data_IF_098748408132
#
_entry.id   IF_098748408132
#
_cell.length_a   1.000
_cell.length_b   1.000
_cell.length_c   1.000
_cell.angle_alpha   90.00
_cell.angle_beta   90.00
_cell.angle_gamma   90.00
#
_symmetry.space_group_name_H-M   'P 1'
#
loop_
_entity.id
_entity.type
_entity.pdbx_description
1 polymer ?
#
# COMPACT_ATOMS: atom_id res chain seq x y z
N UNK A 1 8.56 82.57 -11.99
CA UNK A 1 8.47 81.50 -12.07
C UNK A 1 7.85 80.99 -10.72
N UNK A 2 6.91 80.10 -10.65
CA UNK A 2 6.42 78.91 -11.82
C UNK A 2 5.15 78.57 -11.73
N UNK A 3 4.55 78.06 -12.66
CA UNK A 3 3.07 77.14 -12.59
C UNK A 3 2.54 76.20 -11.23
N UNK A 4 1.50 76.55 -11.32
CA UNK A 4 0.69 75.54 -10.27
C UNK A 4 0.51 73.88 -11.13
N UNK A 5 0.25 73.23 -9.92
CA UNK A 5 -0.07 72.01 -10.66
C UNK A 5 -0.65 71.02 -9.75
N UNK A 6 -1.98 70.69 -9.64
CA UNK A 6 -2.55 69.54 -8.58
C UNK A 6 -1.60 68.37 -8.25
N UNK A 7 -1.69 67.48 -7.34
CA UNK A 7 -3.10 66.15 -7.46
C UNK A 7 -3.03 65.53 -5.79
N UNK A 8 -4.47 64.89 -5.90
CA UNK A 8 -4.15 64.41 -4.75
C UNK A 8 -3.62 62.94 -4.54
N UNK A 9 -3.06 62.62 -3.56
CA UNK A 9 -2.74 61.12 -3.39
C UNK A 9 -3.88 60.13 -2.85
N UNK A 10 -3.87 59.17 -3.55
CA UNK A 10 -5.09 58.05 -3.45
C UNK A 10 -4.98 57.09 -2.53
N UNK A 11 -6.02 56.82 -1.88
CA UNK A 11 -6.44 55.67 -1.06
C UNK A 11 -5.89 54.30 -1.07
N UNK A 12 -5.51 53.66 -0.12
CA UNK A 12 -5.26 52.05 -0.08
C UNK A 12 -5.68 51.16 -1.35
N UNK A 13 -4.50 50.10 -1.61
CA UNK A 13 -4.91 49.16 -2.18
C UNK A 13 -4.69 48.13 -1.54
N UNK A 14 -4.85 47.23 -0.22
CA UNK A 14 -4.19 46.13 -0.51
C UNK A 14 -4.20 44.94 -0.76
N UNK A 15 -2.98 44.49 -1.58
CA UNK A 15 -3.21 43.35 -2.30
C UNK A 15 -2.87 41.87 -1.63
N UNK A 16 -3.60 40.79 -1.66
CA UNK A 16 -3.73 40.12 -0.68
C UNK A 16 -2.27 39.37 -1.11
N UNK A 17 -1.23 38.85 -0.54
CA UNK A 17 -0.53 37.76 -0.61
C UNK A 17 -0.57 36.66 -1.24
N UNK A 18 -0.90 36.25 -2.43
CA UNK A 18 -0.97 34.80 -3.28
C UNK A 18 -0.12 34.08 -2.03
N UNK A 19 -0.23 32.70 -2.03
CA UNK A 19 0.64 32.08 -1.65
C UNK A 19 1.34 31.36 -2.93
N UNK A 20 2.72 31.53 -2.64
CA UNK A 20 3.30 30.88 -3.49
C UNK A 20 3.64 29.48 -3.20
N UNK A 21 2.59 28.73 -4.24
CA UNK A 21 2.37 27.19 -4.01
C UNK A 21 4.08 26.71 -4.17
N UNK A 22 4.31 25.83 -3.15
CA UNK A 22 5.30 25.18 -3.16
C UNK A 22 5.72 24.14 -4.10
N UNK A 23 6.01 24.57 -5.56
CA UNK A 23 5.87 23.53 -6.37
C UNK A 23 6.63 21.94 -5.89
N UNK A 24 5.98 21.16 -5.57
CA UNK A 24 6.10 19.76 -4.61
C UNK A 24 6.94 19.35 -6.20
N UNK A 25 8.71 19.39 -6.17
CA UNK A 25 9.23 19.04 -7.06
C UNK A 25 8.99 17.03 -5.66
N UNK A 26 8.03 16.25 -6.42
CA UNK A 26 7.91 15.02 -6.58
C UNK A 26 9.09 14.44 -7.22
N UNK A 27 10.54 14.65 -6.81
CA UNK A 27 11.65 13.26 -7.53
C UNK A 27 10.91 12.43 -7.83
N UNK A 28 10.70 11.97 -8.78
CA UNK A 28 10.65 10.57 -8.96
C UNK A 28 11.26 9.81 -8.30
N UNK A 29 11.02 9.62 -7.27
CA UNK A 29 11.36 8.58 -6.57
C UNK A 29 11.31 7.23 -7.15
N UNK A 30 11.39 6.69 -8.11
CA UNK A 30 11.35 5.43 -9.21
C UNK A 30 11.50 4.57 -7.35
N UNK A 31 10.82 3.87 -7.42
CA UNK A 31 10.53 2.79 -6.54
C UNK A 31 11.09 1.79 -6.96
N UNK A 32 12.65 1.63 -6.37
CA UNK A 32 13.14 0.59 -7.04
C UNK A 32 12.53 -0.91 -6.05
N UNK A 33 12.04 -1.63 -7.38
CA UNK A 33 11.71 -2.89 -6.93
C UNK A 33 12.76 -3.61 -5.82
N UNK A 34 12.57 -4.19 -4.85
CA UNK A 34 13.13 -4.41 -3.94
C UNK A 34 13.69 -6.26 -4.22
N UNK A 35 14.64 -6.50 -4.76
CA UNK A 35 14.79 -7.69 -5.33
C UNK A 35 15.09 -9.08 -4.43
N UNK A 36 14.65 -8.75 -2.76
CA UNK A 36 14.47 -9.86 -1.99
C UNK A 36 13.82 -10.73 -2.20
N UNK A 37 14.46 -11.94 -2.54
CA UNK A 37 13.51 -13.36 -2.81
C UNK A 37 13.77 -14.07 -1.45
N UNK A 38 14.09 -13.36 -0.60
CA UNK A 38 14.08 -14.21 0.97
C UNK A 38 12.96 -13.59 2.00
N UNK A 39 11.55 -13.58 1.55
CA UNK A 39 10.45 -12.60 2.15
C UNK A 39 9.82 -13.93 2.71
N UNK A 40 9.72 -14.34 4.12
CA UNK A 40 9.19 -15.40 4.60
C UNK A 40 7.93 -15.23 4.58
N UNK A 41 6.45 -15.95 3.60
CA UNK A 41 5.20 -15.93 3.50
C UNK A 41 4.71 -16.90 4.20
N UNK A 42 3.75 -16.18 5.35
CA UNK A 42 3.12 -17.38 6.46
C UNK A 42 1.42 -16.76 6.30
N UNK A 43 0.90 -17.93 6.24
CA UNK A 43 -0.20 -17.70 6.45
C UNK A 43 -0.80 -18.47 7.79
N UNK A 44 -1.71 -17.66 8.54
CA UNK A 44 -2.38 -18.48 9.87
C UNK A 44 -3.59 -18.52 9.62
N UNK A 45 -4.40 -19.81 9.56
CA UNK A 45 -5.83 -19.70 9.58
C UNK A 45 -6.08 -20.01 11.19
N UNK A 46 -7.23 -18.97 11.64
CA UNK A 46 -7.61 -19.03 12.87
C UNK A 46 -9.54 -19.96 13.04
N UNK A 47 -9.90 -20.28 11.81
CA UNK A 47 -10.72 -21.31 11.76
C UNK A 47 -10.78 -22.68 12.54
N UNK A 48 -10.99 -23.29 13.41
CA UNK A 48 -10.86 -24.71 13.95
C UNK A 48 -11.83 -25.62 13.21
N UNK A 49 -12.45 -25.07 12.34
CA UNK A 49 -13.37 -25.91 11.66
C UNK A 49 -12.80 -26.62 10.24
N UNK A 50 -11.38 -25.79 10.25
CA UNK A 50 -10.56 -26.38 9.12
C UNK A 50 -9.62 -26.56 9.83
N UNK A 51 -8.42 -28.14 8.77
CA UNK A 51 -7.82 -28.76 8.81
C UNK A 51 -6.43 -27.40 8.30
N UNK A 52 -6.65 -26.41 7.27
CA UNK A 52 -5.69 -25.32 7.41
C UNK A 52 -5.17 -25.02 8.30
N UNK A 53 -3.94 -24.88 8.73
CA UNK A 53 -4.01 -24.19 10.16
C UNK A 53 -3.28 -23.25 9.96
N UNK A 54 -1.82 -23.32 9.76
CA UNK A 54 -0.70 -22.62 9.31
C UNK A 54 0.31 -23.03 8.01
N UNK A 55 0.33 -22.05 7.30
CA UNK A 55 1.69 -22.34 6.23
C UNK A 55 2.71 -21.74 6.03
N UNK A 56 3.93 -21.46 5.40
CA UNK A 56 4.99 -21.22 5.29
C UNK A 56 5.67 -21.58 4.23
N UNK A 57 6.04 -20.23 3.71
CA UNK A 57 7.19 -20.69 2.20
C UNK A 57 7.88 -19.81 2.71
N UNK A 58 9.34 -19.44 1.74
CA UNK A 58 9.94 -18.49 1.36
C UNK A 58 8.74 -18.23 -0.21
N UNK A 59 9.10 -16.13 -0.68
CA UNK A 59 8.68 -15.44 -1.72
C UNK A 59 10.22 -15.83 -3.26
N UNK A 60 8.87 -15.85 -3.98
CA UNK A 60 9.90 -15.73 -5.05
C UNK A 60 9.60 -14.35 -6.36
N UNK A 61 9.91 -13.42 -5.33
CA UNK A 61 9.86 -12.06 -5.66
C UNK A 61 10.03 -11.01 -4.74
N UNK A 62 9.80 -9.65 -5.33
CA UNK A 62 9.60 -8.49 -4.19
C UNK A 62 7.77 -8.74 -3.68
N UNK A 63 8.36 -7.91 -2.62
CA UNK A 63 7.30 -7.36 -1.21
C UNK A 63 5.68 -6.87 -2.30
N UNK A 64 6.10 -6.56 -3.10
CA UNK A 64 5.01 -5.44 -3.93
C UNK A 64 4.33 -6.70 -4.88
N UNK A 65 5.09 -7.61 -5.46
CA UNK A 65 4.35 -8.65 -6.35
C UNK A 65 3.13 -9.82 -5.21
N UNK A 66 3.89 -10.01 -4.34
CA UNK A 66 3.42 -10.64 -2.88
C UNK A 66 2.22 -10.14 -2.71
N UNK A 67 1.68 -8.88 -2.63
CA UNK A 67 1.22 -7.96 -2.63
C UNK A 67 -0.45 -8.32 -3.56
N UNK A 68 0.31 -8.13 -4.45
CA UNK A 68 -1.02 -7.97 -5.62
C UNK A 68 -1.13 -9.55 -5.63
N UNK A 69 -0.38 -10.59 -5.66
CA UNK A 69 -1.08 -12.21 -5.96
C UNK A 69 -1.78 -12.23 -4.76
N UNK A 70 -1.48 -12.06 -3.26
CA UNK A 70 -2.77 -11.51 -2.22
C UNK A 70 -4.01 -11.01 -2.42
N UNK A 71 -3.87 -10.06 -2.85
CA UNK A 71 -4.80 -9.24 -3.61
C UNK A 71 -5.88 -10.01 -4.45
N UNK A 72 -5.95 -10.58 -5.41
CA UNK A 72 -5.91 -11.86 -6.52
C UNK A 72 -7.11 -12.82 -5.63
N UNK A 73 -5.71 -13.71 -4.68
CA UNK A 73 -6.33 -14.69 -3.84
C UNK A 73 -7.37 -14.15 -2.82
N UNK A 74 -7.58 -12.92 -2.74
CA UNK A 74 -8.59 -12.44 -2.07
C UNK A 74 -10.06 -12.04 -2.41
N UNK A 75 -10.01 -11.69 -3.75
CA UNK A 75 -11.10 -11.98 -4.92
C UNK A 75 -11.65 -13.42 -5.04
N UNK A 76 -11.04 -14.57 -4.79
CA UNK A 76 -11.96 -15.53 -4.54
C UNK A 76 -13.15 -15.68 -3.51
N UNK A 77 -12.95 -14.72 -2.53
CA UNK A 77 -13.80 -14.95 -1.13
C UNK A 77 -14.23 -15.93 -0.34
N UNK A 78 -12.62 -16.69 -0.28
CA UNK A 78 -12.39 -18.21 0.61
C UNK A 78 -11.65 -17.42 1.63
N UNK A 79 -11.17 -16.22 1.89
CA UNK A 79 -10.92 -16.07 2.88
C UNK A 79 -11.40 -14.99 3.95
N UNK A 80 -11.54 -15.04 4.57
CA UNK A 80 -12.25 -13.48 5.85
C UNK A 80 -10.85 -13.03 6.06
N UNK A 81 -10.03 -11.69 5.98
CA UNK A 81 -8.96 -11.52 6.45
C UNK A 81 -9.19 -10.59 8.22
N UNK A 82 -8.53 -11.13 8.94
CA UNK A 82 -8.27 -10.47 10.38
C UNK A 82 -6.90 -9.41 10.37
N UNK A 83 -5.64 -9.72 9.53
CA UNK A 83 -4.86 -8.65 9.71
C UNK A 83 -3.20 -9.09 9.12
N UNK A 84 -3.32 -8.12 8.43
CA UNK A 84 -1.78 -8.37 7.22
C UNK A 84 -0.86 -7.62 7.92
N UNK A 85 0.36 -8.26 8.10
CA UNK A 85 1.32 -7.86 8.80
C UNK A 85 2.76 -8.18 7.36
N UNK A 86 3.32 -7.04 7.24
CA UNK A 86 4.13 -7.23 5.61
C UNK A 86 5.27 -6.07 6.12
N UNK A 87 6.80 -6.37 6.25
CA UNK A 87 7.85 -5.96 6.68
C UNK A 87 8.56 -6.45 5.09
N UNK A 88 10.34 -5.86 5.36
CA UNK A 88 11.07 -5.94 4.19
C UNK A 88 11.36 -7.62 4.44
N UNK A 89 11.05 -8.50 5.38
CA UNK A 89 11.49 -9.96 5.36
C UNK A 89 10.32 -10.91 5.76
N UNK A 90 9.68 -10.21 5.81
CA UNK A 90 7.93 -11.30 6.44
C UNK A 90 6.46 -10.40 5.88
N UNK A 91 5.72 -11.53 5.13
CA UNK A 91 4.94 -11.00 4.86
C UNK A 91 3.70 -11.95 5.28
N UNK A 92 3.46 -12.04 6.75
CA UNK A 92 1.96 -12.71 7.83
C UNK A 92 0.91 -12.34 7.19
N UNK A 93 -0.15 -12.86 7.24
CA UNK A 93 -1.62 -12.53 6.93
C UNK A 93 -2.40 -13.97 8.32
N UNK A 94 -3.13 -13.10 8.74
CA UNK A 94 -4.27 -14.35 9.64
C UNK A 94 -5.64 -13.71 9.09
N UNK A 95 -5.82 -15.30 8.83
CA UNK A 95 -7.66 -15.27 7.95
C UNK A 95 -8.77 -16.04 9.03
N UNK A 96 -9.57 -16.65 8.56
CA UNK A 96 -10.60 -17.53 8.83
C UNK A 96 -10.90 -17.84 7.43
N UNK A 97 -10.86 -19.32 7.51
CA UNK A 97 -11.05 -20.28 5.88
C UNK A 97 -11.64 -21.27 6.71
N UNK A 98 -13.36 -21.73 6.87
CA UNK A 98 -13.71 -23.26 6.69
C UNK A 98 -13.91 -24.04 6.21
N UNK A 99 -13.13 -23.94 4.90
CA UNK A 99 -12.73 -25.26 3.80
C UNK A 99 -11.13 -25.75 4.83
N UNK A 100 -11.37 -27.04 4.15
CA UNK A 100 -10.02 -27.55 4.40
C UNK A 100 -8.94 -27.29 2.92
N UNK A 101 -7.93 -27.88 3.47
CA UNK A 101 -6.43 -27.75 2.86
C UNK A 101 -6.46 -27.91 1.20
N UNK A 102 -7.23 -29.59 1.43
CA UNK A 102 -7.16 -30.15 -0.11
C UNK A 102 -8.72 -29.73 -0.95
N UNK A 103 -9.46 -29.00 -0.33
CA UNK A 103 -10.47 -27.94 -1.20
C UNK A 103 -9.99 -26.78 -1.81
N UNK A 104 -9.34 -27.04 -2.65
CA UNK A 104 -8.74 -25.96 -3.12
C UNK A 104 -7.82 -24.77 -2.71
N UNK A 105 -7.93 -24.66 -1.52
CA UNK A 105 -6.67 -23.88 -0.30
C UNK A 105 -5.45 -23.69 -0.50
N UNK A 106 -4.69 -24.86 -1.01
CA UNK A 106 -3.82 -24.75 -0.70
C UNK A 106 -3.00 -24.24 -2.36
N UNK A 107 -3.82 -24.53 -3.44
CA UNK A 107 -3.73 -24.15 -4.62
C UNK A 107 -3.88 -22.22 -4.65
N UNK A 108 -4.92 -22.08 -4.08
CA UNK A 108 -4.51 -20.13 -3.68
C UNK A 108 -3.93 -20.28 -2.78
N UNK A 109 -3.24 -20.43 -1.57
CA UNK A 109 -2.14 -20.32 -0.59
C UNK A 109 -0.89 -20.35 -1.61
N UNK A 110 -0.58 -21.24 -2.14
CA UNK A 110 0.30 -21.86 -3.09
C UNK A 110 0.58 -20.59 -4.30
N UNK A 111 -0.16 -20.18 -4.63
CA UNK A 111 -0.21 -19.33 -5.42
C UNK A 111 0.25 -17.76 -5.36
N UNK A 112 0.20 -17.28 -4.39
CA UNK A 112 1.13 -15.62 -3.57
C UNK A 112 2.91 -16.35 -3.38
N UNK A 113 3.21 -15.67 -5.03
CA UNK A 113 4.73 -15.88 -5.18
C UNK A 113 5.62 -15.14 -4.20
#
# INVERSE_FOLDING_TARGET
MTSVKHTADAAESITPNVPTALKSELSNVGFTPHEDFDISIIWHNLDSRSDFLTFRKESQGPIERILIDFARVLESGMFTVYSVNASKHLFCVTVACEKNKDEGVMDLVLSVL
#
